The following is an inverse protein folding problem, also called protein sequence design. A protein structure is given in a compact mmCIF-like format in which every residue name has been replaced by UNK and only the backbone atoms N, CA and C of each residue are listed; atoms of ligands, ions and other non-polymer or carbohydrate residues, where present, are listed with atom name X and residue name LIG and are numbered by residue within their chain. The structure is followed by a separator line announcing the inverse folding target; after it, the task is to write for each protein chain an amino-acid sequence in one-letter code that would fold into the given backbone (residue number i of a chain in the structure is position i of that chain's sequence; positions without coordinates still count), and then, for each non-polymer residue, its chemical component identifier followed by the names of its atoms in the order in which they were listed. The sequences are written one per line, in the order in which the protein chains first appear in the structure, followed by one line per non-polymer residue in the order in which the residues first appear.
data_IF_300236598227
#
_entry.id   IF_300236598227
#
_cell.length_a   1.000
_cell.length_b   1.000
_cell.length_c   1.000
_cell.angle_alpha   90.00
_cell.angle_beta   90.00
_cell.angle_gamma   90.00
#
_symmetry.space_group_name_H-M   'P 1'
#
loop_
_entity.id
_entity.type
_entity.pdbx_description
1 polymer ?
#
# COMPACT_ATOMS: atom_id res chain seq x y z
N UNK A 1 18.16 -15.59 -2.55
CA UNK A 1 18.02 -14.92 -0.79
C UNK A 1 16.72 -14.80 -0.71
N UNK A 2 15.85 -15.95 0.22
CA UNK A 2 14.49 -15.75 0.57
C UNK A 2 15.29 -14.82 2.13
N UNK A 3 14.61 -13.52 1.79
CA UNK A 3 14.63 -12.56 3.09
C UNK A 3 13.77 -12.67 3.66
N UNK A 4 14.09 -13.55 5.47
CA UNK A 4 13.31 -13.22 6.46
C UNK A 4 13.13 -12.21 7.18
N UNK A 5 11.93 -11.37 6.32
CA UNK A 5 11.53 -9.92 6.63
C UNK A 5 11.90 -8.81 6.61
N UNK A 6 12.12 -7.94 6.78
CA UNK A 6 12.56 -6.41 6.45
C UNK A 6 13.14 -5.82 7.40
N UNK A 7 13.61 -4.67 6.97
CA UNK A 7 14.27 -3.81 8.15
C UNK A 7 14.00 -2.69 8.17
N UNK A 8 13.99 -1.98 9.37
CA UNK A 8 13.90 -0.36 9.91
C UNK A 8 14.18 0.49 8.84
N UNK A 9 13.30 1.38 8.46
CA UNK A 9 13.44 2.70 7.72
C UNK A 9 15.19 2.93 8.06
N UNK A 10 15.57 3.21 8.88
CA UNK A 10 16.72 3.65 10.23
C UNK A 10 17.94 3.22 9.16
N UNK A 11 17.55 1.77 8.63
CA UNK A 11 18.72 0.73 8.46
C UNK A 11 18.90 0.52 7.21
N UNK A 12 17.92 1.19 6.23
CA UNK A 12 17.75 1.06 4.98
C UNK A 12 16.40 2.15 4.48
N UNK A 13 17.59 3.56 4.65
CA UNK A 13 15.94 4.79 4.57
C UNK A 13 15.89 4.87 2.83
N UNK A 14 14.62 5.24 2.73
CA UNK A 14 14.25 5.70 0.95
C UNK A 14 15.01 7.11 0.45
N UNK A 15 15.43 6.71 -0.82
CA UNK A 15 16.54 7.57 -1.21
C UNK A 15 15.77 7.95 -2.29
N UNK A 16 14.60 7.86 -2.78
CA UNK A 16 13.85 8.29 -4.15
C UNK A 16 14.34 8.06 -5.63
N UNK A 17 15.50 6.90 -5.41
CA UNK A 17 15.85 5.98 -6.54
C UNK A 17 15.94 4.46 -5.97
N UNK A 18 15.80 4.07 -7.40
CA UNK A 18 16.57 2.47 -7.58
C UNK A 18 17.69 2.24 -7.53
N UNK A 19 18.37 1.61 -6.19
CA UNK A 19 19.81 1.51 -5.96
C UNK A 19 20.28 0.07 -5.78
N UNK A 20 20.97 -0.57 -6.15
CA UNK A 20 21.69 -1.80 -5.84
C UNK A 20 21.06 -2.11 -4.02
N UNK A 21 21.03 -3.63 -4.43
CA UNK A 21 20.48 -4.00 -3.11
C UNK A 21 20.92 -4.15 -1.76
N UNK A 22 21.64 -3.32 -1.11
CA UNK A 22 22.42 -3.47 0.01
C UNK A 22 21.87 -3.60 1.96
N UNK A 23 20.46 -4.19 1.59
CA UNK A 23 20.10 -4.17 3.30
C UNK A 23 21.01 -5.11 3.93
N UNK A 24 20.97 -4.18 5.37
CA UNK A 24 21.81 -4.66 6.76
C UNK A 24 20.96 -4.63 7.72
N UNK A 25 21.06 -5.16 8.67
CA UNK A 25 20.13 -4.75 10.27
C UNK A 25 19.32 -6.15 10.79
N UNK A 26 19.05 -5.91 11.84
CA UNK A 26 17.61 -7.12 12.35
C UNK A 26 16.76 -6.80 11.48
N UNK A 27 16.07 -8.12 10.78
CA UNK A 27 14.93 -8.17 10.31
C UNK A 27 13.65 -8.41 11.10
N UNK A 28 12.57 -7.84 10.91
CA UNK A 28 11.13 -7.73 11.26
C UNK A 28 10.05 -8.39 10.57
N UNK A 29 8.78 -8.97 10.75
CA UNK A 29 7.58 -8.77 9.99
C UNK A 29 7.49 -9.61 8.99
N UNK A 30 8.56 -10.94 9.05
CA UNK A 30 8.37 -11.83 8.15
C UNK A 30 6.54 -12.30 8.01
N UNK A 31 6.66 -12.24 6.67
CA UNK A 31 4.91 -12.63 6.28
C UNK A 31 4.75 -13.83 5.78
N UNK A 32 4.00 -14.36 6.25
CA UNK A 32 3.51 -15.92 6.64
C UNK A 32 2.59 -16.39 5.22
N UNK A 33 1.39 -15.34 5.22
CA UNK A 33 0.64 -15.40 4.45
C UNK A 33 0.02 -13.98 3.75
N UNK A 34 -0.26 -13.94 2.67
CA UNK A 34 -1.06 -12.63 1.94
C UNK A 34 -2.41 -12.86 1.75
N UNK A 35 -3.10 -12.25 2.32
CA UNK A 35 -4.68 -12.38 2.39
C UNK A 35 -5.35 -11.35 0.96
N UNK A 36 -5.67 -11.66 0.36
CA UNK A 36 -6.66 -11.20 -0.80
C UNK A 36 -7.56 -10.75 -0.72
N UNK A 37 -8.47 -9.16 -1.11
CA UNK A 37 -9.92 -9.06 -0.73
C UNK A 37 -10.31 -8.81 -2.03
N UNK A 38 -11.61 -9.85 -2.07
CA UNK A 38 -12.48 -9.72 -3.32
C UNK A 38 -13.02 -7.93 -3.38
N UNK A 39 -12.60 -7.18 -4.94
CA UNK A 39 -12.81 -5.86 -5.70
C UNK A 39 -14.54 -5.85 -4.59
N UNK A 40 -14.59 -4.84 -3.86
CA UNK A 40 -15.94 -4.15 -3.57
C UNK A 40 -15.82 -3.45 -2.02
N UNK A 41 -16.71 -2.39 -2.18
CA UNK A 41 -16.64 -1.71 -1.12
C UNK A 41 -17.32 -2.07 0.76
N UNK A 42 -17.78 -3.23 -0.08
CA UNK A 42 -18.41 -4.31 1.19
C UNK A 42 -17.43 -5.26 1.90
N UNK A 43 -16.71 -5.85 1.14
CA UNK A 43 -15.54 -6.77 1.14
C UNK A 43 -14.32 -6.13 1.87
N UNK A 44 -14.05 -4.93 1.15
CA UNK A 44 -13.04 -3.53 1.62
C UNK A 44 -13.16 -3.53 2.94
N UNK A 45 -14.43 -2.93 3.26
CA UNK A 45 -14.98 -2.72 4.71
C UNK A 45 -14.53 -3.73 6.09
N UNK A 46 -15.40 -4.74 5.51
CA UNK A 46 -14.94 -6.18 6.47
C UNK A 46 -13.83 -6.34 6.47
N UNK A 47 -13.05 -6.68 5.82
CA UNK A 47 -11.49 -6.74 6.12
C UNK A 47 -11.01 -5.62 6.82
N UNK A 48 -11.03 -4.18 6.85
CA UNK A 48 -10.68 -3.44 7.52
C UNK A 48 -10.79 -3.61 8.74
N UNK A 49 -12.20 -4.19 9.12
CA UNK A 49 -12.65 -4.30 10.71
C UNK A 49 -12.60 -5.79 11.32
N UNK A 50 -11.86 -6.85 10.39
CA UNK A 50 -11.90 -7.56 11.15
C UNK A 50 -10.01 -7.88 10.86
N UNK A 51 -8.84 -6.98 10.29
CA UNK A 51 -7.99 -8.06 9.74
C UNK A 51 -6.90 -6.41 10.31
N UNK A 52 -7.28 -5.21 10.17
CA UNK A 52 -6.72 -3.75 9.90
C UNK A 52 -6.55 -3.37 8.76
N UNK A 53 -5.44 -2.28 8.79
CA UNK A 53 -5.37 -1.53 7.32
C UNK A 53 -4.97 -2.27 6.23
N UNK A 54 -5.43 -2.16 5.40
CA UNK A 54 -5.37 -2.88 3.52
C UNK A 54 -4.67 -1.87 2.17
N UNK A 55 -3.51 -3.09 2.06
CA UNK A 55 -3.20 -2.17 1.22
C UNK A 55 -4.06 -2.20 -0.39
N UNK A 56 -4.22 -1.23 -0.66
CA UNK A 56 -5.57 -1.22 -1.80
C UNK A 56 -5.31 0.43 -3.03
N UNK A 57 -5.67 -0.14 -3.70
CA UNK A 57 -5.08 0.31 -5.38
C UNK A 57 -6.32 1.46 -5.46
N UNK A 58 -6.32 2.71 -5.93
CA UNK A 58 -6.83 3.78 -6.48
C UNK A 58 -6.84 4.47 -8.16
N UNK A 59 -7.16 4.78 -8.54
CA UNK A 59 -7.05 5.89 -10.08
C UNK A 59 -6.86 7.16 -9.07
N UNK A 60 -5.35 7.21 -9.30
CA UNK A 60 -4.95 9.03 -9.24
C UNK A 60 -4.79 9.69 -10.93
N UNK A 61 -5.65 11.00 -10.09
CA UNK A 61 -6.60 11.85 -11.45
C UNK A 61 -5.23 13.31 -11.36
N UNK A 62 -5.92 13.93 -11.73
CA UNK A 62 -5.63 15.52 -11.71
C UNK A 62 -5.86 16.23 -10.21
N UNK A 63 -7.17 16.01 -10.42
CA UNK A 63 -7.98 15.92 -9.01
C UNK A 63 -7.93 15.94 -7.53
N UNK A 64 -7.69 14.79 -7.34
CA UNK A 64 -6.83 14.27 -6.31
C UNK A 64 -5.19 14.41 -6.28
N UNK A 65 -4.75 14.68 -7.38
CA UNK A 65 -3.30 15.29 -6.91
C UNK A 65 -3.30 16.76 -6.24
N UNK A 66 -4.73 17.72 -6.69
CA UNK A 66 -4.96 18.48 -6.19
C UNK A 66 -5.77 18.50 -4.83
N UNK A 67 -6.18 17.29 -4.40
CA UNK A 67 -6.82 17.30 -2.90
C UNK A 67 -6.65 17.93 -2.36
N UNK A 68 -7.53 19.11 -1.12
CA UNK A 68 -6.69 19.74 -0.15
C UNK A 68 -7.32 19.37 1.30
N UNK A 69 -9.04 18.40 0.90
CA UNK A 69 -9.66 18.23 2.30
C UNK A 69 -10.51 18.39 2.16
N UNK A 70 -11.96 17.45 3.12
CA UNK A 70 -13.41 16.57 2.86
C UNK A 70 -13.47 15.30 2.47
N UNK A 71 -14.78 15.15 2.19
CA UNK A 71 -14.40 13.47 1.35
C UNK A 71 -14.46 13.62 -0.40
N UNK A 72 -13.73 13.33 -0.61
CA UNK A 72 -13.02 13.34 -2.21
C UNK A 72 -14.27 12.37 -2.45
N UNK A 73 -14.26 13.07 -3.72
CA UNK A 73 -15.27 12.37 -4.87
C UNK A 73 -15.65 12.38 -6.41
N UNK A 74 -15.26 11.46 -7.29
CA UNK A 74 -14.91 11.55 -8.60
C UNK A 74 -15.38 10.42 -9.48
N UNK A 75 -15.87 10.33 -10.32
CA UNK A 75 -15.99 9.30 -11.65
C UNK A 75 -14.65 8.90 -12.03
N UNK A 76 -14.36 7.95 -11.56
CA UNK A 76 -12.93 7.00 -12.45
C UNK A 76 -13.77 6.04 -13.41
N UNK A 77 -12.56 5.31 -14.37
CA UNK A 77 -12.98 4.34 -15.04
C UNK A 77 -12.89 3.07 -14.02
N UNK A 78 -13.72 2.49 -14.46
CA UNK A 78 -13.99 0.92 -13.78
C UNK A 78 -12.88 0.04 -14.02
N UNK A 79 -12.33 -0.39 -13.17
CA UNK A 79 -11.11 -1.28 -13.02
C UNK A 79 -9.59 -0.90 -13.56
N UNK A 80 -9.61 0.74 -13.75
CA UNK A 80 -8.39 1.15 -13.70
C UNK A 80 -7.79 1.67 -12.28
N UNK A 81 -6.43 1.54 -12.02
CA UNK A 81 -5.74 1.75 -10.97
C UNK A 81 -4.37 2.11 -11.60
N UNK A 82 -3.82 3.54 -10.62
CA UNK A 82 -2.64 3.64 -10.94
C UNK A 82 -1.13 3.74 -9.88
N UNK A 83 -2.38 4.16 -8.47
CA UNK A 83 -1.43 4.21 -7.32
C UNK A 83 -2.64 3.43 -6.18
N UNK A 84 -1.15 3.02 -5.23
CA UNK A 84 -1.32 2.28 -4.01
C UNK A 84 -1.21 3.08 -3.16
N UNK A 85 -2.26 2.92 -1.94
CA UNK A 85 -2.19 3.85 -0.45
C UNK A 85 -2.45 2.69 0.42
N UNK A 86 -3.16 2.89 1.83
CA UNK A 86 -3.16 2.07 2.24
C UNK A 86 -4.88 2.70 3.02
N UNK A 87 -5.73 1.79 2.77
CA UNK A 87 -6.80 1.62 3.38
C UNK A 87 -7.06 1.86 5.13
#
# INVERSE_FOLDING_TARGET
MEKNGLVCEINYPYVKAQKTCSVKGQRYGKISNIQHTSYGHLTLFKTLLTKGPVATRILLTPNFMNYKGGIFREKCQANAFSHTVLA
#
